data_IF_871156179875
#
_entry.id   IF_871156179875
#
_cell.length_a   1.000
_cell.length_b   1.000
_cell.length_c   1.000
_cell.angle_alpha   90.00
_cell.angle_beta   90.00
_cell.angle_gamma   90.00
#
_symmetry.space_group_name_H-M   'P 1'
#
loop_
_entity.id
_entity.type
_entity.pdbx_description
1 polymer ?
#
# COMPACT_ATOMS: atom_id res chain seq x y z
N UNK A 1 12.21 69.58 -18.35
CA UNK A 1 12.47 68.73 -17.95
C UNK A 1 11.75 68.17 -16.23
N UNK A 2 10.53 67.25 -16.74
CA UNK A 2 9.75 67.19 -15.57
C UNK A 2 10.20 65.57 -15.08
N UNK A 3 10.58 65.05 -13.82
CA UNK A 3 10.66 63.54 -13.44
C UNK A 3 9.30 63.47 -12.84
N UNK A 4 8.83 62.55 -13.27
CA UNK A 4 7.37 62.24 -12.73
C UNK A 4 8.03 60.95 -11.46
N UNK A 5 8.12 60.75 -9.82
CA UNK A 5 7.78 60.27 -8.96
C UNK A 5 6.96 59.34 -8.76
N UNK A 6 7.37 57.99 -9.43
CA UNK A 6 6.47 56.65 -9.49
C UNK A 6 6.03 56.61 -7.97
N UNK A 7 4.86 56.37 -7.30
CA UNK A 7 4.67 56.24 -5.59
C UNK A 7 4.36 54.46 -5.88
N UNK A 8 5.49 53.73 -5.39
CA UNK A 8 5.04 52.66 -5.11
C UNK A 8 4.30 52.22 -3.77
N UNK A 9 2.81 52.41 -4.05
CA UNK A 9 1.86 51.81 -3.07
C UNK A 9 2.01 50.60 -2.43
N UNK A 10 2.97 50.96 -1.30
CA UNK A 10 3.00 49.41 -0.18
C UNK A 10 1.94 49.81 0.25
N UNK A 11 0.86 48.08 -0.19
CA UNK A 11 -0.31 47.51 0.09
C UNK A 11 0.01 47.21 1.90
N UNK A 12 -0.81 47.90 2.65
CA UNK A 12 -0.18 47.84 3.76
C UNK A 12 -1.58 46.46 4.53
N UNK A 13 -0.86 45.12 4.43
CA UNK A 13 -2.03 44.49 4.58
C UNK A 13 -2.71 44.51 6.03
N UNK A 14 -4.00 44.30 6.62
CA UNK A 14 -4.56 45.28 7.31
C UNK A 14 -4.31 43.97 8.63
N UNK A 15 -4.08 44.14 9.25
CA UNK A 15 -4.02 42.60 10.85
C UNK A 15 -5.21 42.37 10.75
N UNK A 16 -6.46 42.88 11.26
CA UNK A 16 -7.60 42.50 11.04
C UNK A 16 -7.60 41.00 10.16
N UNK A 17 -7.29 40.98 8.44
CA UNK A 17 -7.72 40.33 7.85
C UNK A 17 -6.92 38.82 8.07
N UNK A 18 -5.57 39.25 8.74
CA UNK A 18 -5.00 38.68 8.87
C UNK A 18 -5.42 37.18 10.30
N UNK A 19 -6.15 37.77 11.15
CA UNK A 19 -6.68 37.69 12.50
C UNK A 19 -7.89 36.55 11.93
N UNK A 20 -8.42 37.13 10.96
CA UNK A 20 -9.64 36.29 10.65
C UNK A 20 -9.81 35.08 10.06
N UNK A 21 -8.41 35.04 9.18
CA UNK A 21 -8.14 33.64 8.53
C UNK A 21 -7.26 32.50 9.54
N UNK A 22 -6.90 32.95 10.26
CA UNK A 22 -6.12 32.17 11.52
C UNK A 22 -7.54 31.75 12.60
N UNK A 23 -8.24 32.27 12.56
CA UNK A 23 -9.50 32.22 13.09
C UNK A 23 -10.36 31.14 12.81
N UNK A 24 -10.78 31.41 11.56
CA UNK A 24 -11.27 30.30 10.49
C UNK A 24 -10.43 28.79 10.31
N UNK A 25 -8.97 29.10 10.50
CA UNK A 25 -8.50 27.85 10.53
C UNK A 25 -8.60 27.18 11.38
N UNK A 26 -8.11 27.71 12.85
CA UNK A 26 -8.62 27.20 14.33
C UNK A 26 -10.10 26.41 14.16
N UNK A 27 -10.85 26.88 13.76
CA UNK A 27 -12.43 26.17 13.71
C UNK A 27 -12.60 25.49 12.41
N UNK A 28 -11.95 25.33 11.36
CA UNK A 28 -12.12 23.92 10.52
C UNK A 28 -10.70 23.10 11.36
N UNK A 29 -9.84 23.47 12.12
CA UNK A 29 -9.04 21.88 12.77
C UNK A 29 -10.17 21.86 13.91
N UNK A 30 -10.60 22.12 14.69
CA UNK A 30 -11.76 21.96 15.95
C UNK A 30 -13.19 21.08 14.98
N UNK A 31 -13.08 21.22 14.09
CA UNK A 31 -14.40 20.75 13.68
C UNK A 31 -14.08 19.40 12.82
N UNK A 32 -12.82 19.59 12.43
CA UNK A 32 -12.05 17.94 12.32
C UNK A 32 -11.44 17.33 13.33
N UNK A 33 -11.18 17.21 14.19
CA UNK A 33 -10.77 17.09 15.58
C UNK A 33 -12.64 16.63 16.23
N UNK A 34 -13.23 17.11 16.36
CA UNK A 34 -14.89 16.80 16.84
C UNK A 34 -15.68 15.84 15.57
N UNK A 35 -15.35 16.13 14.54
CA UNK A 35 -15.43 14.34 13.63
C UNK A 35 -14.98 13.17 13.71
N UNK A 36 -13.61 13.14 14.34
CA UNK A 36 -12.63 12.13 14.14
C UNK A 36 -13.14 11.14 15.68
N UNK A 37 -13.64 12.08 15.99
CA UNK A 37 -13.66 11.29 17.70
C UNK A 37 -15.21 10.38 17.63
N UNK A 38 -15.63 10.17 16.72
CA UNK A 38 -17.05 9.66 16.21
C UNK A 38 -16.55 8.32 15.10
N UNK A 39 -15.57 8.24 15.39
CA UNK A 39 -15.23 6.86 14.08
C UNK A 39 -14.78 5.45 15.49
N UNK A 40 -15.61 5.16 16.39
CA UNK A 40 -15.56 3.43 16.62
C UNK A 40 -16.47 2.91 17.53
N UNK A 41 -17.70 2.19 16.48
CA UNK A 41 -18.38 1.68 16.47
C UNK A 41 -18.21 0.04 16.77
N UNK A 42 -16.90 -0.21 16.71
CA UNK A 42 -16.46 -1.72 17.37
C UNK A 42 -16.04 -2.09 18.95
N UNK A 43 -16.22 -0.90 20.20
CA UNK A 43 -16.42 -1.40 21.16
C UNK A 43 -17.81 -1.83 22.22
N UNK A 44 -18.57 -2.54 21.58
CA UNK A 44 -19.79 -3.00 22.28
C UNK A 44 -20.45 -4.28 21.54
N UNK A 45 -19.94 -4.92 21.95
CA UNK A 45 -20.49 -6.68 22.32
C UNK A 45 -20.73 -7.41 23.43
N UNK A 46 -21.32 -7.81 24.52
CA UNK A 46 -20.70 -8.18 25.60
C UNK A 46 -20.71 -10.15 25.24
N UNK A 47 -20.03 -9.98 26.11
CA UNK A 47 -19.53 -12.02 26.11
C UNK A 47 -20.83 -12.35 26.34
N UNK A 48 -21.75 -13.31 25.93
CA UNK A 48 -22.37 -14.32 26.23
C UNK A 48 -21.91 -15.61 26.81
N UNK A 49 -21.76 -15.98 28.05
CA UNK A 49 -20.98 -16.36 28.86
C UNK A 49 -21.48 -18.41 28.47
N UNK A 50 -20.80 -19.49 28.40
CA UNK A 50 -21.11 -20.28 27.94
C UNK A 50 -21.34 -21.22 29.53
N UNK A 51 -22.30 -22.18 29.03
CA UNK A 51 -22.78 -23.30 30.25
C UNK A 51 -22.48 -24.94 29.83
N UNK A 52 -22.25 -25.71 30.16
CA UNK A 52 -21.17 -26.42 29.95
C UNK A 52 -21.27 -28.10 29.70
N UNK A 53 -20.49 -28.63 29.50
CA UNK A 53 -19.99 -30.16 29.34
C UNK A 53 -20.90 -31.25 29.58
N UNK A 54 -21.21 -32.03 28.73
CA UNK A 54 -20.56 -33.09 29.25
C UNK A 54 -19.49 -34.41 28.64
N UNK A 55 -18.75 -34.78 28.80
CA UNK A 55 -18.10 -35.77 28.62
C UNK A 55 -18.51 -37.22 28.71
N UNK A 56 -18.28 -38.42 27.89
CA UNK A 56 -17.63 -39.11 28.50
C UNK A 56 -17.13 -39.86 26.72
N UNK A 57 -15.92 -40.56 27.30
CA UNK A 57 -15.74 -41.93 26.88
C UNK A 57 -14.47 -42.27 25.93
N UNK A 58 -13.30 -42.95 26.05
CA UNK A 58 -12.53 -43.26 25.37
C UNK A 58 -13.35 -44.89 24.97
N UNK A 59 -12.32 -45.29 23.33
CA UNK A 59 -11.69 -46.39 23.22
C UNK A 59 -11.52 -45.86 21.77
N UNK A 60 -10.34 -47.30 22.05
CA UNK A 60 -8.84 -47.23 21.11
C UNK A 60 -8.61 -46.98 19.45
N UNK A 61 -7.70 -47.09 19.62
CA UNK A 61 -6.63 -47.24 17.92
C UNK A 61 -7.13 -48.29 17.43
N UNK A 62 -6.49 -48.04 15.60
CA UNK A 62 -5.42 -48.77 15.09
C UNK A 62 -4.53 -47.74 14.56
N UNK A 63 -3.56 -48.26 14.64
CA UNK A 63 -2.85 -47.97 13.43
C UNK A 63 -2.43 -48.11 12.57
N UNK A 64 -2.50 -46.70 11.71
CA UNK A 64 -1.86 -47.03 10.11
C UNK A 64 -0.18 -46.84 9.98
N UNK A 65 -0.22 -47.88 9.45
CA UNK A 65 1.33 -47.99 8.58
C UNK A 65 1.31 -46.35 8.06
N UNK A 66 2.99 -46.35 7.32
CA UNK A 66 3.38 -45.20 6.59
C UNK A 66 2.95 -45.07 5.33
N UNK A 67 1.99 -44.30 5.21
CA UNK A 67 1.80 -44.28 3.62
C UNK A 67 1.94 -42.88 2.90
N UNK A 68 3.15 -43.08 2.18
CA UNK A 68 3.42 -41.74 0.92
C UNK A 68 3.59 -40.62 1.65
N UNK A 69 4.44 -39.63 0.76
CA UNK A 69 4.94 -38.41 0.90
C UNK A 69 4.06 -37.69 0.09
N UNK A 70 3.06 -37.07 0.86
CA UNK A 70 1.68 -35.96 0.83
C UNK A 70 2.70 -34.81 0.94
N UNK A 71 2.58 -34.10 -0.68
CA UNK A 71 3.47 -32.79 -0.59
C UNK A 71 2.54 -31.46 0.67
N UNK A 72 3.41 -31.19 1.32
CA UNK A 72 2.85 -30.07 2.21
C UNK A 72 1.96 -29.52 1.77
N UNK A 73 0.45 -29.84 2.14
CA UNK A 73 -0.96 -29.14 2.10
C UNK A 73 -0.56 -27.50 2.86
N UNK A 74 -0.66 -26.22 1.94
CA UNK A 74 -0.64 -24.86 2.37
C UNK A 74 -1.33 -24.73 3.67
N UNK A 75 -0.64 -24.25 4.48
CA UNK A 75 -1.62 -24.59 5.63
C UNK A 75 -2.99 -23.33 5.32
N UNK A 76 -4.28 -23.86 5.50
CA UNK A 76 -5.08 -22.97 5.56
C UNK A 76 -5.60 -22.14 6.71
N UNK A 77 -5.58 -20.88 6.89
CA UNK A 77 -5.16 -20.33 8.27
C UNK A 77 -5.33 -18.50 7.44
N UNK A 78 -5.51 -17.66 8.38
CA UNK A 78 -4.66 -16.21 8.33
C UNK A 78 -3.31 -15.92 7.85
N UNK A 79 -2.74 -15.69 6.83
CA UNK A 79 -1.45 -15.70 6.34
C UNK A 79 -0.62 -15.05 7.11
N UNK A 80 0.21 -14.88 8.38
CA UNK A 80 1.20 -13.50 8.02
C UNK A 80 2.36 -13.13 7.29
N UNK A 81 2.54 -11.81 7.01
CA UNK A 81 2.91 -11.27 6.00
C UNK A 81 4.51 -10.59 6.82
N UNK A 82 5.32 -11.30 5.82
CA UNK A 82 6.44 -10.79 6.14
C UNK A 82 6.72 -8.88 6.10
N UNK A 83 7.06 -8.43 7.69
CA UNK A 83 7.28 -6.89 8.02
C UNK A 83 7.84 -6.24 7.13
N UNK A 84 9.45 -6.67 6.97
CA UNK A 84 9.94 -6.34 5.98
C UNK A 84 10.49 -6.60 3.84
N UNK A 85 9.89 -5.37 3.07
CA UNK A 85 9.34 -5.59 2.16
C UNK A 85 11.05 -5.89 1.78
N UNK A 86 10.96 -6.69 0.22
CA UNK A 86 11.64 -6.87 -0.92
C UNK A 86 11.62 -5.52 -2.06
N UNK A 87 12.60 -5.04 -2.01
CA UNK A 87 12.78 -4.13 -2.58
C UNK A 87 13.57 -4.74 -4.11
N UNK A 88 12.69 -3.64 -4.85
CA UNK A 88 13.10 -4.18 -6.24
C UNK A 88 13.02 -2.57 -7.22
N UNK A 89 13.72 -2.40 -8.39
CA UNK A 89 13.59 -1.36 -8.79
C UNK A 89 13.29 -1.91 -10.65
N UNK A 90 12.74 -1.36 -11.59
CA UNK A 90 12.62 -1.28 -12.98
C UNK A 90 12.66 -0.23 -13.71
N UNK A 91 13.71 -0.03 -15.22
CA UNK A 91 13.52 0.77 -16.14
C UNK A 91 12.81 0.40 -17.13
N UNK A 92 11.99 0.85 -17.67
CA UNK A 92 10.99 0.90 -18.51
C UNK A 92 10.11 2.35 -19.39
N UNK A 93 10.31 2.68 -20.11
CA UNK A 93 9.48 3.94 -20.99
C UNK A 93 8.20 3.50 -20.44
N UNK A 94 7.67 4.47 -20.23
CA UNK A 94 6.02 4.41 -19.84
C UNK A 94 5.61 3.84 -21.44
N UNK A 95 3.95 3.05 -21.06
CA UNK A 95 3.61 2.89 -22.62
C UNK A 95 4.62 1.08 -23.43
N UNK A 96 5.56 1.29 -22.80
CA UNK A 96 6.36 -0.01 -23.37
C UNK A 96 6.27 -1.55 -22.70
N UNK A 97 4.77 -1.62 -22.68
CA UNK A 97 4.23 -2.89 -21.54
C UNK A 97 5.50 -4.38 -21.90
N UNK A 98 6.00 -4.45 -22.72
CA UNK A 98 6.87 -5.61 -23.11
C UNK A 98 8.50 -5.42 -21.98
N UNK A 99 8.63 -3.82 -22.30
CA UNK A 99 10.37 -3.69 -21.43
C UNK A 99 9.66 -3.66 -19.70
N UNK A 100 8.56 -3.29 -19.56
CA UNK A 100 7.98 -3.38 -18.02
C UNK A 100 7.61 -4.74 -17.88
N UNK A 101 7.35 -5.41 -18.42
CA UNK A 101 7.34 -7.33 -18.01
C UNK A 101 8.48 -7.86 -18.09
N UNK A 102 9.24 -7.63 -19.15
CA UNK A 102 11.01 -8.09 -18.68
C UNK A 102 11.46 -8.15 -17.98
N UNK A 103 11.59 -6.91 -17.53
CA UNK A 103 11.42 -5.70 -16.46
C UNK A 103 11.14 -6.32 -14.93
N UNK A 104 10.13 -6.76 -14.96
CA UNK A 104 9.33 -7.24 -13.61
C UNK A 104 10.26 -8.84 -13.30
N UNK A 105 10.08 -9.51 -14.53
CA UNK A 105 10.51 -10.98 -14.64
C UNK A 105 11.83 -10.77 -14.68
N UNK A 106 12.42 -10.23 -14.66
CA UNK A 106 14.03 -10.37 -14.31
C UNK A 106 14.55 -10.33 -12.60
N UNK A 107 13.60 -8.92 -12.30
CA UNK A 107 14.15 -8.46 -11.01
C UNK A 107 13.16 -9.20 -9.89
N UNK A 108 12.17 -10.04 -10.24
CA UNK A 108 11.55 -11.33 -9.39
C UNK A 108 12.05 -12.30 -9.55
N UNK A 109 12.98 -12.62 -10.52
CA UNK A 109 13.28 -14.41 -10.65
C UNK A 109 13.79 -15.02 -9.80
N UNK A 110 14.44 -14.42 -8.83
CA UNK A 110 15.08 -15.05 -7.40
C UNK A 110 14.39 -15.09 -6.34
N UNK A 111 13.14 -14.56 -5.89
CA UNK A 111 11.76 -15.15 -5.26
C UNK A 111 10.67 -15.71 -6.04
N UNK A 112 11.20 -16.34 -7.02
CA UNK A 112 10.34 -17.62 -7.63
C UNK A 112 9.66 -18.65 -6.28
N UNK A 113 8.73 -18.66 -6.76
CA UNK A 113 7.37 -19.87 -5.66
C UNK A 113 7.21 -19.22 -4.25
N UNK A 114 7.46 -17.68 -4.27
CA UNK A 114 6.90 -16.70 -3.26
C UNK A 114 5.72 -16.03 -3.50
N UNK A 115 4.58 -16.14 -2.69
CA UNK A 115 3.48 -15.76 -3.15
C UNK A 115 3.35 -13.96 -2.39
N UNK A 116 3.48 -13.02 -3.15
CA UNK A 116 3.40 -11.65 -2.37
C UNK A 116 1.58 -11.54 -1.88
N UNK A 117 1.73 -10.60 -0.75
CA UNK A 117 0.54 -10.39 -0.11
C UNK A 117 0.41 -9.01 -0.42
N UNK A 118 0.96 -8.02 -0.75
CA UNK A 118 0.83 -6.58 -1.14
C UNK A 118 2.20 -6.06 -1.87
N UNK A 119 1.40 -5.46 -3.35
CA UNK A 119 2.96 -4.14 -3.39
C UNK A 119 2.78 -3.15 -3.32
N UNK A 120 3.54 -2.10 -3.22
CA UNK A 120 3.81 -0.53 -3.04
C UNK A 120 4.88 -0.37 -4.23
N UNK A 121 4.10 0.31 -5.68
CA UNK A 121 4.97 0.33 -6.55
C UNK A 121 5.27 2.41 -6.34
N UNK A 122 5.65 2.39 -6.81
CA UNK A 122 6.73 4.34 -6.41
C UNK A 122 7.49 4.61 -7.81
N UNK A 123 6.45 5.29 -8.63
CA UNK A 123 6.61 5.92 -9.97
C UNK A 123 7.71 6.87 -10.07
N UNK A 124 8.42 6.92 -11.05
CA UNK A 124 9.47 8.23 -10.92
C UNK A 124 8.76 9.14 -12.02
N UNK A 125 8.89 10.49 -11.34
CA UNK A 125 8.25 11.49 -12.38
C UNK A 125 8.27 12.90 -11.99
N UNK A 126 8.80 13.74 -12.60
CA UNK A 126 8.30 15.31 -12.33
C UNK A 126 7.16 15.54 -11.83
N UNK A 127 6.17 15.24 -12.60
CA UNK A 127 4.90 15.38 -12.22
C UNK A 127 4.46 14.16 -11.47
N UNK A 128 3.50 14.62 -10.24
CA UNK A 128 2.87 13.53 -9.61
C UNK A 128 1.69 12.36 -10.15
N UNK A 129 1.17 13.46 -11.69
CA UNK A 129 -0.07 12.95 -11.42
C UNK A 129 0.74 11.70 -12.94
N UNK A 130 1.88 11.92 -13.69
CA UNK A 130 2.48 11.07 -14.51
C UNK A 130 3.43 9.97 -13.80
N UNK A 131 3.75 10.34 -12.42
CA UNK A 131 4.24 9.16 -11.71
C UNK A 131 3.15 8.29 -11.08
N UNK A 132 2.14 8.72 -10.32
CA UNK A 132 0.96 7.50 -10.47
C UNK A 132 0.54 6.35 -11.08
N UNK A 133 0.16 7.49 -12.56
CA UNK A 133 -0.50 6.50 -14.02
C UNK A 133 0.57 5.74 -14.25
N UNK A 134 2.13 5.95 -14.09
CA UNK A 134 3.13 5.11 -14.28
C UNK A 134 3.33 3.91 -13.64
N UNK A 135 3.21 4.21 -12.50
CA UNK A 135 2.93 3.39 -11.01
C UNK A 135 1.82 2.13 -11.25
N UNK A 136 0.61 3.05 -11.99
CA UNK A 136 -0.67 2.23 -12.36
C UNK A 136 -0.19 1.14 -13.10
N UNK A 137 0.30 1.12 -14.16
CA UNK A 137 0.52 0.76 -15.47
C UNK A 137 1.59 -0.32 -15.34
N UNK A 138 3.13 0.04 -14.49
CA UNK A 138 3.84 -1.25 -13.63
C UNK A 138 2.77 -2.27 -12.59
N UNK A 139 1.84 -2.17 -11.67
CA UNK A 139 0.96 -2.42 -10.71
C UNK A 139 -0.05 -3.46 -11.89
N UNK A 140 -0.36 -3.08 -13.26
CA UNK A 140 -1.48 -3.61 -13.70
C UNK A 140 -0.86 -4.96 -14.75
N UNK A 141 0.84 -5.14 -14.66
CA UNK A 141 1.28 -6.13 -15.93
C UNK A 141 2.14 -7.22 -14.58
N UNK A 142 1.54 -6.73 -12.95
CA UNK A 142 2.85 -7.66 -11.91
C UNK A 142 1.66 -8.92 -12.50
N UNK A 143 1.10 -9.00 -12.51
CA UNK A 143 -0.10 -10.66 -12.67
C UNK A 143 0.26 -11.32 -13.82
N UNK A 144 0.38 -10.53 -14.73
CA UNK A 144 0.88 -11.34 -15.98
C UNK A 144 2.30 -11.47 -16.32
N UNK A 145 3.24 -10.75 -15.64
CA UNK A 145 4.53 -10.87 -15.47
C UNK A 145 4.99 -12.21 -14.59
N UNK A 146 4.14 -12.53 -13.64
CA UNK A 146 4.38 -13.85 -12.48
C UNK A 146 3.20 -13.76 -12.13
N UNK A 147 2.36 -14.77 -12.72
CA UNK A 147 0.90 -14.76 -11.77
C UNK A 147 0.79 -15.86 -10.47
N UNK A 148 1.99 -16.83 -10.47
CA UNK A 148 2.20 -17.28 -9.00
C UNK A 148 2.72 -16.93 -7.91
N UNK A 149 3.07 -15.30 -8.35
CA UNK A 149 3.76 -14.67 -7.19
C UNK A 149 2.58 -13.81 -7.10
N UNK A 150 2.01 -13.02 -7.68
CA UNK A 150 0.93 -11.77 -7.72
C UNK A 150 -0.73 -12.40 -7.63
N UNK A 151 -0.86 -12.96 -8.05
CA UNK A 151 -2.56 -13.46 -8.18
C UNK A 151 -2.77 -13.28 -6.66
N UNK A 152 -3.42 -12.31 -6.67
CA UNK A 152 -4.24 -11.82 -5.49
C UNK A 152 -3.73 -10.93 -4.51
N UNK A 153 -2.50 -10.34 -5.22
CA UNK A 153 -1.34 -9.65 -4.35
C UNK A 153 -2.52 -8.23 -4.34
N UNK A 154 -2.51 -7.68 -3.34
CA UNK A 154 -3.14 -6.10 -3.45
C UNK A 154 -1.82 -5.15 -3.51
N UNK A 155 -2.26 -4.12 -4.30
CA UNK A 155 -1.22 -3.36 -5.20
C UNK A 155 -2.06 -1.54 -4.63
N UNK A 156 -0.75 -0.92 -4.71
CA UNK A 156 -0.53 0.83 -4.52
C UNK A 156 -0.05 1.31 -5.47
N UNK A 157 -0.39 2.74 -5.75
CA UNK A 157 -0.06 3.34 -6.67
C UNK A 157 0.60 4.38 -5.79
N UNK A 158 1.82 4.83 -6.02
CA UNK A 158 2.47 5.77 -5.22
C UNK A 158 3.46 6.63 -6.14
N UNK A 159 3.45 8.18 -5.99
CA UNK A 159 4.49 8.91 -7.06
C UNK A 159 5.81 9.32 -6.24
N UNK A 160 6.60 9.30 -6.78
CA UNK A 160 8.21 9.37 -5.80
C UNK A 160 8.95 10.51 -6.95
N UNK A 161 8.78 11.81 -6.53
CA UNK A 161 9.58 12.66 -7.12
C UNK A 161 11.20 12.17 -7.79
N UNK A 162 11.32 13.14 -8.93
CA UNK A 162 12.54 12.75 -9.97
C UNK A 162 12.74 13.75 -11.09
N UNK A 163 13.69 13.80 -11.71
CA UNK A 163 14.19 14.04 -12.80
C UNK A 163 13.56 13.20 -13.98
N UNK A 164 13.51 12.35 -14.12
CA UNK A 164 13.24 10.73 -15.01
C UNK A 164 12.33 10.11 -14.69
N UNK A 165 11.81 10.24 -16.08
CA UNK A 165 10.36 8.87 -16.28
C UNK A 165 10.85 8.05 -16.71
N UNK A 166 9.81 6.86 -16.33
CA UNK A 166 10.47 5.23 -16.72
C UNK A 166 11.17 5.06 -15.77
N UNK A 167 10.96 5.24 -14.78
CA UNK A 167 11.69 4.47 -13.52
C UNK A 167 10.56 3.93 -12.19
N UNK A 168 10.46 2.98 -11.47
CA UNK A 168 9.93 2.47 -10.75
C UNK A 168 10.40 2.13 -9.68
N UNK A 169 10.24 1.89 -8.15
CA UNK A 169 11.25 1.89 -7.17
C UNK A 169 9.77 0.74 -6.68
N UNK A 170 10.37 -0.76 -6.60
CA UNK A 170 9.04 -2.19 -6.28
C UNK A 170 9.36 -2.14 -4.81
N UNK A 171 8.36 -2.29 -4.27
CA UNK A 171 8.49 -3.19 -2.15
C UNK A 171 7.64 -4.15 -2.25
N UNK A 172 8.14 -5.29 -1.89
CA UNK A 172 6.38 -6.63 -2.20
C UNK A 172 7.18 -6.66 -0.89
N UNK A 173 5.98 -6.79 -0.10
CA UNK A 173 5.46 -8.04 0.94
C UNK A 173 5.09 -9.02 0.85
N UNK A 174 5.56 -10.48 1.35
CA UNK A 174 5.60 -11.46 1.04
C UNK A 174 4.81 -12.18 2.00
N UNK A 175 3.93 -13.27 1.60
CA UNK A 175 3.26 -14.07 2.52
C UNK A 175 4.58 -14.53 3.48
N UNK A 176 4.24 -15.09 4.91
CA UNK A 176 4.99 -16.33 5.50
C UNK A 176 4.37 -17.57 5.58
N UNK A 177 5.78 -18.58 5.13
CA UNK A 177 5.26 -20.41 4.69
C UNK A 177 4.89 -20.39 6.36
#
# INVERSE_FOLDING_TARGET
MKRATESKGRRRFEPLHLAGWLFADMLLVLALVAMGDQADPLAAKPATKPSPLPSPSASPSPSPSPSASAKPKKPKGPRAVVRTPVKVAINARAGDKDAILRGLRKVTERYDGRQAAFVLTFGRHPDPGGGGAYAHEVNALLEKARPDMFRGATTRDFWKGGASSGHADIEIYFYTY
#
